data_IF_587455786729
#
_entry.id   IF_587455786729
#
_cell.length_a   1.000
_cell.length_b   1.000
_cell.length_c   1.000
_cell.angle_alpha   90.00
_cell.angle_beta   90.00
_cell.angle_gamma   90.00
#
_symmetry.space_group_name_H-M   'P 1'
#
loop_
_entity.id
_entity.type
_entity.pdbx_description
1 polymer ?
#
# COMPACT_ATOMS: atom_id res chain seq x y z
N UNK A 1 9.12 -6.79 -17.45
CA UNK A 1 10.26 -6.76 -16.50
C UNK A 1 10.93 -6.04 -16.18
N UNK A 2 12.29 -5.80 -16.34
CA UNK A 2 13.00 -4.41 -15.77
C UNK A 2 12.36 -3.66 -15.85
N UNK A 3 11.17 -2.74 -16.87
CA UNK A 3 10.82 -1.76 -17.14
C UNK A 3 9.50 -2.08 -15.61
N UNK A 4 9.44 -3.06 -15.64
CA UNK A 4 8.07 -2.93 -14.51
C UNK A 4 8.80 -3.21 -12.74
N UNK A 5 9.73 -3.64 -13.06
CA UNK A 5 10.39 -3.67 -11.11
C UNK A 5 10.68 -2.00 -11.26
N UNK A 6 11.20 -1.61 -12.55
CA UNK A 6 11.66 0.12 -12.23
C UNK A 6 10.43 1.11 -11.92
N UNK A 7 9.42 0.86 -12.92
CA UNK A 7 7.88 1.57 -12.29
C UNK A 7 7.49 1.23 -11.42
N UNK A 8 7.24 0.00 -10.61
CA UNK A 8 6.90 -0.66 -9.44
C UNK A 8 7.58 -0.10 -8.57
N UNK A 9 8.98 -0.31 -7.86
CA UNK A 9 9.68 0.37 -7.05
C UNK A 9 9.51 1.31 -7.54
N UNK A 10 10.11 2.02 -7.89
CA UNK A 10 10.18 4.12 -8.37
C UNK A 10 8.57 4.65 -7.87
N UNK A 11 7.29 4.16 -8.51
CA UNK A 11 6.46 4.39 -7.81
C UNK A 11 6.21 3.81 -6.25
N UNK A 12 6.60 3.30 -5.46
CA UNK A 12 7.00 3.14 -3.81
C UNK A 12 7.52 4.05 -3.64
N UNK A 13 8.34 4.80 -3.77
CA UNK A 13 9.12 5.72 -3.10
C UNK A 13 8.14 7.11 -2.87
N UNK A 14 6.96 7.39 -3.92
CA UNK A 14 6.41 8.35 -4.00
C UNK A 14 5.10 8.05 -2.61
N UNK A 15 4.62 9.13 -1.66
CA UNK A 15 3.59 9.23 -0.89
C UNK A 15 2.80 9.32 -1.62
N UNK A 16 1.90 7.91 -1.30
CA UNK A 16 0.67 7.94 -1.81
C UNK A 16 0.28 7.00 -3.35
N UNK A 17 1.78 7.14 -4.21
CA UNK A 17 1.86 5.99 -4.93
C UNK A 17 1.52 4.49 -4.64
N UNK A 18 0.72 3.98 -5.72
CA UNK A 18 0.99 2.26 -5.28
C UNK A 18 1.36 1.93 -6.54
N UNK A 19 2.82 1.11 -6.01
CA UNK A 19 3.44 0.71 -7.28
C UNK A 19 2.77 -0.83 -7.91
N UNK A 20 2.18 -1.40 -6.72
CA UNK A 20 1.22 -2.78 -7.24
C UNK A 20 0.11 -2.54 -8.14
N UNK A 21 -0.29 -1.44 -8.03
CA UNK A 21 -1.44 -1.27 -9.11
C UNK A 21 -1.07 -0.89 -10.39
N UNK A 22 0.23 0.02 -9.98
CA UNK A 22 1.45 0.41 -11.66
C UNK A 22 1.63 -1.13 -12.20
N UNK A 23 2.10 -1.80 -11.51
CA UNK A 23 2.23 -3.09 -12.42
C UNK A 23 0.76 -3.95 -12.87
N UNK A 24 -0.12 -3.92 -12.40
CA UNK A 24 -1.38 -4.02 -12.67
C UNK A 24 -1.64 -3.52 -14.18
N UNK A 25 -1.26 -2.01 -14.12
CA UNK A 25 -1.83 -1.10 -15.34
C UNK A 25 -0.47 -1.67 -16.52
N UNK A 26 0.38 -2.06 -15.97
CA UNK A 26 1.30 -2.36 -17.18
C UNK A 26 1.42 -3.91 -17.37
N UNK A 27 0.38 -4.47 -17.00
CA UNK A 27 0.37 -6.26 -17.09
C UNK A 27 1.39 -7.29 -16.40
N UNK A 28 2.19 -6.22 -15.53
CA UNK A 28 3.52 -7.11 -14.78
C UNK A 28 3.09 -7.72 -13.64
N UNK A 29 1.78 -7.10 -13.26
CA UNK A 29 1.82 -8.07 -11.61
C UNK A 29 1.72 -9.05 -11.85
N UNK A 30 0.96 -9.85 -12.33
CA UNK A 30 0.53 -11.68 -12.60
C UNK A 30 2.12 -12.44 -12.84
N UNK A 31 2.99 -11.82 -14.01
CA UNK A 31 3.95 -12.44 -13.93
C UNK A 31 4.91 -12.44 -12.85
N UNK A 32 5.12 -11.67 -12.18
CA UNK A 32 6.25 -11.47 -10.93
C UNK A 32 5.75 -12.11 -10.07
N UNK A 33 4.43 -12.05 -9.26
CA UNK A 33 4.13 -12.23 -8.36
C UNK A 33 3.91 -13.96 -8.62
N UNK A 34 3.82 -14.68 -9.43
CA UNK A 34 3.96 -15.86 -10.20
C UNK A 34 4.93 -16.76 -9.87
N UNK A 35 6.42 -15.82 -10.59
CA UNK A 35 7.76 -16.34 -10.53
C UNK A 35 7.90 -16.56 -8.93
N UNK A 36 7.68 -15.46 -8.12
CA UNK A 36 8.25 -15.75 -7.00
C UNK A 36 7.19 -16.38 -5.97
N UNK A 37 6.40 -16.36 -5.92
CA UNK A 37 5.70 -17.67 -5.80
C UNK A 37 5.91 -18.97 -5.94
N UNK A 38 6.46 -19.59 -7.36
CA UNK A 38 6.84 -20.34 -7.64
C UNK A 38 8.27 -21.10 -7.18
N UNK A 39 9.23 -19.78 -7.32
CA UNK A 39 10.52 -19.87 -6.83
C UNK A 39 10.47 -20.04 -5.40
N UNK A 40 9.81 -19.51 -4.17
CA UNK A 40 9.50 -19.84 -3.23
C UNK A 40 8.96 -20.81 -2.95
N UNK A 41 8.40 -21.82 -3.80
CA UNK A 41 7.62 -23.11 -3.26
C UNK A 41 8.93 -24.18 -3.56
N UNK A 42 9.37 -23.90 -5.09
CA UNK A 42 10.44 -24.49 -5.12
C UNK A 42 11.95 -24.57 -4.37
N UNK A 43 11.90 -23.10 -3.19
CA UNK A 43 13.36 -23.36 -2.57
C UNK A 43 12.94 -24.06 -1.57
N UNK A 44 11.92 -23.91 -1.13
CA UNK A 44 10.82 -24.98 -0.24
C UNK A 44 10.95 -26.60 0.06
N UNK A 45 10.87 -27.16 -1.48
CA UNK A 45 10.88 -28.51 -1.96
C UNK A 45 12.69 -28.72 -2.04
N UNK A 46 13.41 -27.96 -2.05
CA UNK A 46 14.99 -28.16 -2.28
C UNK A 46 15.14 -28.01 -3.87
N UNK A 47 13.96 -27.99 -4.86
CA UNK A 47 14.37 -28.39 -6.22
C UNK A 47 15.11 -27.12 -6.97
N UNK A 48 16.74 -26.79 -6.42
CA UNK A 48 17.43 -25.95 -7.36
C UNK A 48 16.97 -25.59 -8.92
N UNK A 49 16.62 -26.80 -9.61
CA UNK A 49 15.71 -26.66 -10.86
C UNK A 49 14.68 -25.32 -11.13
N UNK A 50 13.52 -25.68 -10.17
CA UNK A 50 12.64 -25.23 -10.36
C UNK A 50 12.94 -23.52 -9.85
N UNK A 51 13.50 -23.55 -9.19
CA UNK A 51 14.72 -22.23 -8.53
C UNK A 51 15.17 -21.62 -9.86
N UNK A 52 16.01 -21.84 -10.55
CA UNK A 52 16.94 -21.56 -11.93
C UNK A 52 15.71 -21.15 -12.75
N UNK A 53 14.87 -21.72 -13.01
CA UNK A 53 14.27 -21.73 -13.85
C UNK A 53 13.01 -20.23 -13.88
N UNK A 54 12.90 -19.35 -12.99
CA UNK A 54 12.39 -18.54 -12.63
C UNK A 54 13.29 -17.03 -12.56
N UNK A 55 14.46 -17.25 -12.42
CA UNK A 55 15.55 -16.45 -11.89
C UNK A 55 15.68 -15.52 -13.52
N UNK A 56 14.94 -15.64 -14.99
CA UNK A 56 14.70 -15.50 -15.84
C UNK A 56 13.99 -14.29 -15.67
N UNK A 57 12.94 -13.74 -14.65
CA UNK A 57 12.05 -13.29 -14.46
C UNK A 57 12.50 -12.39 -13.04
N UNK A 58 12.87 -13.03 -12.23
CA UNK A 58 13.32 -12.66 -10.88
C UNK A 58 14.72 -11.72 -11.25
N UNK A 59 15.75 -11.96 -11.88
CA UNK A 59 16.43 -11.24 -12.00
C UNK A 59 16.58 -9.76 -12.21
N UNK A 60 15.31 -9.77 -14.01
CA UNK A 60 15.65 -8.45 -14.77
C UNK A 60 14.61 -7.80 -13.62
N UNK A 61 13.69 -8.05 -12.78
CA UNK A 61 12.64 -7.55 -11.91
C UNK A 61 13.65 -7.03 -11.01
N UNK A 62 14.50 -7.54 -10.36
CA UNK A 62 15.23 -7.22 -9.19
C UNK A 62 16.25 -5.91 -9.53
N UNK A 63 16.86 -6.06 -10.84
CA UNK A 63 17.51 -5.04 -11.61
C UNK A 63 16.49 -3.73 -11.54
N UNK A 64 15.93 -3.95 -12.40
CA UNK A 64 14.69 -2.77 -12.74
C UNK A 64 14.19 -2.52 -10.85
N UNK A 65 13.96 -3.15 -10.09
CA UNK A 65 13.80 -2.72 -8.62
C UNK A 65 14.92 -1.64 -8.18
N UNK A 66 16.52 -2.16 -8.19
CA UNK A 66 17.26 -1.44 -7.95
C UNK A 66 17.56 0.07 -8.86
N UNK A 67 17.13 -0.16 -10.33
CA UNK A 67 17.30 1.38 -10.85
C UNK A 67 16.09 2.53 -10.78
N UNK A 68 14.96 1.45 -10.79
CA UNK A 68 13.82 2.47 -10.06
C UNK A 68 13.78 3.09 -8.76
N UNK A 69 14.38 2.16 -7.39
CA UNK A 69 14.96 3.03 -6.41
C UNK A 69 15.46 4.22 -6.77
N UNK A 70 16.60 3.67 -6.95
CA UNK A 70 18.03 4.91 -7.40
C UNK A 70 17.49 5.85 -8.36
N UNK A 71 17.23 6.00 -9.09
CA UNK A 71 16.48 6.82 -10.25
C UNK A 71 15.50 7.49 -9.43
N UNK A 72 14.73 7.15 -8.75
CA UNK A 72 13.52 8.51 -8.30
C UNK A 72 13.84 8.95 -7.20
N UNK A 73 14.44 8.24 -6.03
CA UNK A 73 15.20 8.67 -5.02
C UNK A 73 15.99 10.07 -5.71
N UNK A 74 16.93 9.89 -6.25
CA UNK A 74 18.24 10.78 -6.84
C UNK A 74 17.38 11.82 -7.79
N UNK A 75 16.51 11.65 -8.51
CA UNK A 75 15.34 12.65 -9.54
C UNK A 75 14.78 13.21 -8.18
N UNK A 76 14.29 12.47 -7.38
CA UNK A 76 13.49 13.68 -6.33
C UNK A 76 14.16 14.18 -5.34
N UNK A 77 15.52 13.85 -5.11
CA UNK A 77 16.80 14.93 -4.22
C UNK A 77 16.79 16.10 -5.37
N UNK A 78 17.34 15.81 -6.42
CA UNK A 78 17.52 16.88 -7.31
C UNK A 78 16.29 18.28 -7.58
N UNK A 79 14.86 17.55 -7.62
CA UNK A 79 14.26 18.04 -7.79
C UNK A 79 13.93 18.87 -6.65
N UNK A 80 13.88 18.46 -5.58
CA UNK A 80 13.35 19.07 -4.52
C UNK A 80 15.05 19.77 -4.12
N UNK A 81 15.62 19.74 -4.10
CA UNK A 81 16.87 20.74 -4.24
C UNK A 81 16.70 21.88 -5.16
N UNK A 82 16.28 22.18 -6.94
CA UNK A 82 15.62 23.11 -7.13
C UNK A 82 14.82 23.58 -6.61
N UNK A 83 13.39 22.54 -6.68
CA UNK A 83 12.21 23.25 -6.61
C UNK A 83 11.39 22.68 -5.21
N UNK A 84 12.10 23.31 -3.55
CA UNK A 84 11.62 22.65 -2.75
C UNK A 84 9.88 23.15 -2.34
N UNK A 85 10.03 24.05 -2.82
CA UNK A 85 8.28 24.29 -2.04
C UNK A 85 7.76 23.76 -3.05
N UNK A 86 7.35 24.20 -4.55
CA UNK A 86 6.50 23.19 -5.20
C UNK A 86 6.16 21.70 -5.01
N UNK A 87 7.59 21.28 -4.49
CA UNK A 87 7.85 19.77 -4.47
C UNK A 87 7.43 19.54 -3.37
N UNK A 88 7.28 19.96 -2.14
CA UNK A 88 6.47 19.87 -0.99
C UNK A 88 5.26 19.69 -0.79
N UNK A 89 5.34 20.99 -2.06
CA UNK A 89 3.04 21.30 -2.19
C UNK A 89 2.73 20.12 -2.64
N UNK A 90 2.95 19.44 -3.92
CA UNK A 90 3.00 18.26 -4.34
C UNK A 90 3.08 16.78 -3.60
N UNK A 91 3.73 16.83 -3.07
CA UNK A 91 4.02 15.29 -1.76
C UNK A 91 2.78 15.45 -0.78
N UNK A 92 2.69 17.01 -0.22
CA UNK A 92 1.69 17.25 0.80
C UNK A 92 -0.12 16.89 0.33
N UNK A 93 -0.11 17.67 -1.00
CA UNK A 93 -1.17 17.30 -2.02
C UNK A 93 -1.69 15.59 -1.81
N UNK A 94 -0.66 14.80 -2.75
CA UNK A 94 -0.42 13.19 -2.75
C UNK A 94 -0.69 12.65 -1.12
N UNK A 95 -0.58 13.27 -0.10
CA UNK A 95 -0.69 13.19 1.19
C UNK A 95 -2.27 12.98 1.38
N UNK A 96 -2.57 14.37 1.58
CA UNK A 96 -3.84 14.78 1.85
C UNK A 96 -5.05 13.92 0.90
N UNK A 97 -4.18 13.42 -0.50
CA UNK A 97 -5.44 13.04 -1.82
C UNK A 97 -5.25 11.38 -1.08
N UNK A 98 -4.48 10.64 -0.54
CA UNK A 98 -4.73 9.09 -0.33
C UNK A 98 -5.42 8.53 0.70
N UNK A 99 -6.04 9.21 1.54
CA UNK A 99 -6.91 8.39 2.66
C UNK A 99 -8.19 8.49 2.05
N UNK A 100 -8.57 9.73 0.58
CA UNK A 100 -9.40 10.28 0.24
C UNK A 100 -10.34 9.08 -0.65
N UNK A 101 -9.29 8.14 -1.59
CA UNK A 101 -9.82 6.74 -1.33
C UNK A 101 -9.96 6.00 -1.31
N UNK A 102 -9.39 5.38 0.50
CA UNK A 102 -9.95 4.78 1.67
C UNK A 102 -10.69 5.07 2.39
N UNK A 103 -11.92 6.06 2.27
CA UNK A 103 -13.18 6.57 2.74
C UNK A 103 -13.66 6.00 3.79
N UNK A 104 -13.45 5.40 4.98
CA UNK A 104 -13.45 4.29 6.10
C UNK A 104 -15.08 4.25 6.49
N UNK A 105 -16.32 5.44 5.60
CA UNK A 105 -17.29 5.51 6.42
C UNK A 105 -17.96 5.06 5.20
N UNK A 106 -18.17 3.70 5.23
CA UNK A 106 -18.68 2.33 4.08
C UNK A 106 -18.90 1.42 5.00
N UNK A 107 -20.31 0.64 4.89
CA UNK A 107 -20.26 -0.49 5.03
C UNK A 107 -21.15 -0.73 4.24
N UNK A 108 -21.12 -2.07 4.09
CA UNK A 108 -21.45 -3.32 3.42
C UNK A 108 -22.76 -4.01 3.74
N UNK A 109 -23.96 -3.67 2.99
CA UNK A 109 -25.33 -3.83 3.19
C UNK A 109 -25.68 -5.64 2.69
N UNK A 110 -25.64 -6.46 3.47
CA UNK A 110 -26.40 -7.89 2.78
C UNK A 110 -27.83 -7.52 1.93
N UNK A 111 -27.47 -8.28 0.51
CA UNK A 111 -28.03 -8.67 -0.28
C UNK A 111 -29.98 -9.06 0.47
N UNK A 112 -30.27 -8.42 -0.18
CA UNK A 112 -31.96 -8.60 -0.51
C UNK A 112 -32.56 -9.46 -1.83
N UNK A 113 -33.52 -9.93 -1.43
CA UNK A 113 -34.29 -10.77 -2.69
C UNK A 113 -34.92 -9.63 -3.33
N UNK A 114 -34.53 -9.75 -4.86
CA UNK A 114 -34.82 -8.69 -5.86
C UNK A 114 -33.81 -7.61 -6.08
N UNK A 115 -32.79 -7.29 -5.49
CA UNK A 115 -31.43 -6.99 -5.56
C UNK A 115 -30.73 -7.18 -6.74
N UNK A 116 -29.93 -6.67 -7.70
CA UNK A 116 -29.16 -7.12 -8.62
C UNK A 116 -27.74 -6.55 -8.20
N UNK A 117 -27.00 -7.75 -8.20
CA UNK A 117 -25.43 -7.74 -7.97
C UNK A 117 -24.58 -8.36 -8.79
N UNK A 118 -23.82 -8.23 -9.69
CA UNK A 118 -23.46 -8.39 -11.40
C UNK A 118 -24.18 -8.98 -12.29
N UNK A 119 -25.14 -8.06 -12.36
CA UNK A 119 -25.94 -8.43 -13.33
C UNK A 119 -27.32 -9.91 -13.02
N UNK A 120 -26.69 -10.33 -12.07
CA UNK A 120 -27.47 -11.19 -11.44
C UNK A 120 -28.57 -11.01 -10.57
N UNK A 121 -30.05 -11.17 -10.39
CA UNK A 121 -31.07 -11.12 -9.46
C UNK A 121 -30.88 -12.04 -8.25
N UNK A 122 -30.74 -11.09 -6.77
CA UNK A 122 -30.79 -12.27 -5.75
C UNK A 122 -32.33 -12.36 -6.17
N UNK A 123 -32.37 -14.04 -6.15
CA UNK A 123 -33.50 -15.01 -5.77
C UNK A 123 -33.19 -16.03 -4.73
N UNK A 124 -34.24 -16.53 -4.33
CA UNK A 124 -34.27 -17.41 -3.19
C UNK A 124 -33.10 -18.54 -2.96
N UNK A 125 -32.60 -19.12 -4.13
CA UNK A 125 -31.47 -19.46 -4.59
C UNK A 125 -30.49 -19.43 -4.62
N UNK A 126 -30.18 -18.24 -5.00
CA UNK A 126 -28.38 -17.87 -5.00
C UNK A 126 -28.58 -16.63 -3.53
N UNK A 127 -29.17 -16.66 -2.62
CA UNK A 127 -29.49 -15.76 -1.68
C UNK A 127 -28.04 -16.20 -0.78
N UNK A 128 -28.23 -17.29 -0.35
CA UNK A 128 -27.46 -17.76 0.78
C UNK A 128 -25.96 -17.62 0.01
N UNK A 129 -25.18 -18.08 -1.22
CA UNK A 129 -24.21 -17.67 -1.77
C UNK A 129 -23.83 -16.66 -1.77
N UNK A 130 -24.94 -15.37 -2.16
CA UNK A 130 -24.77 -13.79 -2.38
C UNK A 130 -23.96 -13.51 -0.75
N UNK A 131 -24.83 -13.62 0.08
CA UNK A 131 -24.83 -13.44 1.71
C UNK A 131 -23.57 -14.19 2.46
N UNK A 132 -23.03 -15.10 1.71
CA UNK A 132 -21.84 -15.78 2.09
C UNK A 132 -20.31 -14.59 2.40
N UNK A 133 -19.84 -14.91 3.47
CA UNK A 133 -18.32 -13.74 3.82
C UNK A 133 -17.75 -13.64 2.87
N UNK A 134 -17.25 -14.89 1.75
CA UNK A 134 -16.33 -14.80 0.91
C UNK A 134 -16.86 -13.49 -0.68
N UNK A 135 -18.27 -13.17 -0.15
CA UNK A 135 -18.84 -12.40 -1.39
C UNK A 135 -19.48 -11.10 -0.55
N UNK A 136 -18.72 -10.74 0.70
CA UNK A 136 -18.89 -9.70 1.37
C UNK A 136 -18.37 -8.49 0.60
N UNK A 137 -17.54 -8.57 -0.41
CA UNK A 137 -17.37 -7.23 -1.09
C UNK A 137 -18.16 -7.32 -2.13
N UNK A 138 -18.94 -7.82 -2.66
CA UNK A 138 -19.91 -7.77 -3.48
C UNK A 138 -21.15 -6.70 -3.22
N UNK A 139 -21.42 -6.50 -2.17
CA UNK A 139 -22.69 -5.75 -1.53
C UNK A 139 -22.47 -4.33 -1.41
N UNK A 140 -23.51 -4.15 -1.79
CA UNK A 140 -24.19 -2.48 -1.73
C UNK A 140 -23.43 -2.09 -0.72
N UNK A 141 -22.71 -0.59 -1.17
CA UNK A 141 -21.80 -0.52 0.16
C UNK A 141 -23.18 1.10 0.35
N UNK A 142 -23.32 1.04 1.59
CA UNK A 142 -24.21 2.28 2.09
C UNK A 142 -22.72 3.56 3.18
N UNK A 143 -23.28 4.71 3.17
CA UNK A 143 -22.16 5.54 4.05
C UNK A 143 -23.07 5.06 5.24
N UNK A 144 -21.72 5.31 6.34
CA UNK A 144 -21.96 4.80 7.32
C UNK A 144 -21.38 6.01 8.45
N UNK A 145 -22.06 6.56 9.60
CA UNK A 145 -22.24 7.92 10.58
C UNK A 145 -21.43 6.95 11.48
N UNK A 146 -20.51 7.27 11.97
CA UNK A 146 -19.70 6.68 12.94
C UNK A 146 -20.65 7.03 14.51
N UNK A 147 -19.96 6.49 15.36
CA UNK A 147 -21.10 6.88 16.56
C UNK A 147 -20.06 7.78 17.61
N UNK A 148 -20.25 8.69 18.10
CA UNK A 148 -19.54 9.62 18.86
C UNK A 148 -18.52 9.19 20.00
N UNK A 149 -19.04 8.08 19.86
CA UNK A 149 -17.85 6.79 21.24
C UNK A 149 -16.66 6.79 20.30
N UNK A 150 -17.10 6.26 19.26
CA UNK A 150 -16.24 5.66 17.64
C UNK A 150 -15.07 6.68 17.67
N UNK A 151 -15.50 8.01 17.56
CA UNK A 151 -14.78 9.45 17.06
C UNK A 151 -13.86 9.69 18.40
N UNK A 152 -14.30 9.78 19.39
CA UNK A 152 -13.56 9.94 20.56
C UNK A 152 -12.77 8.95 21.23
N UNK A 153 -13.16 7.57 21.21
CA UNK A 153 -11.99 6.80 20.95
C UNK A 153 -10.67 6.93 19.92
N UNK A 154 -10.80 6.80 19.00
CA UNK A 154 -10.11 7.15 18.02
C UNK A 154 -9.24 8.29 18.06
N UNK A 155 -9.89 9.25 18.60
CA UNK A 155 -8.97 10.42 19.01
C UNK A 155 -8.07 10.05 20.38
N UNK A 156 -8.93 9.29 21.23
CA UNK A 156 -8.16 8.74 22.26
C UNK A 156 -6.87 8.11 21.72
N UNK A 157 -6.91 7.37 20.94
CA UNK A 157 -5.80 6.28 20.49
C UNK A 157 -4.74 7.47 19.79
N UNK A 158 -5.24 8.59 19.26
CA UNK A 158 -4.34 9.54 18.46
C UNK A 158 -3.10 10.26 20.01
N UNK A 159 -4.14 10.58 20.85
CA UNK A 159 -3.22 11.11 21.67
C UNK A 159 -2.26 10.26 22.54
N UNK A 160 -2.78 9.07 22.74
CA UNK A 160 -1.58 8.06 22.90
C UNK A 160 -0.88 7.60 22.15
N UNK A 161 -0.65 7.50 21.08
CA UNK A 161 0.57 6.99 20.37
C UNK A 161 1.30 8.77 19.94
N UNK A 162 0.41 9.88 20.19
CA UNK A 162 1.06 11.27 19.90
C UNK A 162 2.48 10.77 21.48
N UNK A 163 1.66 10.91 23.00
CA UNK A 163 2.31 10.90 24.07
C UNK A 163 3.46 10.28 23.77
N UNK A 164 3.26 8.54 23.71
CA UNK A 164 4.39 7.89 23.68
C UNK A 164 5.31 8.32 22.65
N UNK A 165 5.34 8.62 21.78
CA UNK A 165 5.98 9.06 20.64
C UNK A 165 7.32 10.24 21.25
N UNK A 166 6.09 11.06 22.03
CA UNK A 166 7.08 12.45 22.57
C UNK A 166 7.60 11.66 23.97
N UNK A 167 7.31 11.25 24.78
CA UNK A 167 8.11 10.46 25.47
C UNK A 167 9.27 9.88 25.64
N UNK A 168 9.64 9.05 24.51
CA UNK A 168 10.55 8.37 23.54
C UNK A 168 11.43 9.36 22.82
N UNK A 169 10.90 10.25 22.42
CA UNK A 169 11.59 11.76 22.15
C UNK A 169 12.13 12.33 23.13
N UNK A 170 11.48 12.58 24.27
CA UNK A 170 12.17 13.09 25.64
C UNK A 170 13.43 12.09 26.28
N UNK A 171 14.00 10.84 25.99
CA UNK A 171 14.11 9.81 26.97
C UNK A 171 15.58 10.06 25.89
N UNK A 172 15.44 10.76 24.66
CA UNK A 172 16.65 10.74 23.57
C UNK A 172 17.36 11.41 23.73
N UNK A 173 16.89 12.68 23.98
CA UNK A 173 17.64 13.95 24.50
C UNK A 173 18.52 13.89 25.45
N UNK A 174 18.60 13.08 26.24
CA UNK A 174 19.36 12.94 27.70
C UNK A 174 20.58 12.24 27.27
N UNK A 175 20.82 11.67 26.38
CA UNK A 175 21.74 10.99 25.69
C UNK A 175 22.80 11.69 24.56
N UNK A 176 22.32 12.76 23.40
CA UNK A 176 22.92 13.42 22.63
C UNK A 176 23.56 15.21 23.32
N UNK A 177 24.23 15.16 24.47
CA UNK A 177 24.38 16.35 24.64
C UNK A 177 26.32 16.34 23.90
N UNK A 178 26.17 16.56 22.61
CA UNK A 178 27.68 16.74 21.89
C UNK A 178 28.24 18.15 22.68
N UNK A 179 29.83 17.98 23.07
CA UNK A 179 30.38 18.60 23.38
C UNK A 179 30.96 19.74 22.45
N UNK A 180 30.62 21.43 22.57
CA UNK A 180 30.74 22.60 21.94
C UNK A 180 32.36 21.81 21.72
N UNK A 181 32.95 21.84 20.06
CA UNK A 181 34.17 22.09 20.07
C UNK A 181 34.46 23.22 20.00
N UNK A 182 34.78 24.60 20.55
CA UNK A 182 34.87 25.91 20.50
C UNK A 182 36.58 25.26 20.72
N UNK A 183 37.52 25.87 19.26
CA UNK A 183 38.64 26.40 18.71
C UNK A 183 38.50 27.55 18.15
#
# INVERSE_FOLDING_TARGET
MIVGGAAGAGAMILPGVSGAFLLLLLGQYEPIIAAIKDAGGAAKSGDIGGVMSQMDVIVPVGIGVLVGIVGVANGLKWVMHRYERPTLGVLIGLLIAAPAGLYPFREGVPPEIGDVIKGEVVAEENLAEMRSPENAKEWKQRAYAPSPVQVAGSLGLIAVGFSATMGIARLGREKGAYPDQAG
#
